data_IF_690601358345
#
_entry.id   IF_690601358345
#
_cell.length_a   1.000
_cell.length_b   1.000
_cell.length_c   1.000
_cell.angle_alpha   90.00
_cell.angle_beta   90.00
_cell.angle_gamma   90.00
#
_symmetry.space_group_name_H-M   'P 1'
#
loop_
_entity.id
_entity.type
_entity.pdbx_description
1 polymer ?
#
# COMPACT_ATOMS: atom_id res chain seq x y z
N UNK A 1 23.68 -40.16 7.64
CA UNK A 1 23.14 -39.82 6.67
C UNK A 1 22.97 -38.04 6.76
N UNK A 2 23.31 -36.65 6.31
CA UNK A 2 22.99 -35.78 6.63
C UNK A 2 22.24 -35.28 5.70
N UNK A 3 20.73 -34.81 6.19
CA UNK A 3 19.58 -34.30 5.23
C UNK A 3 20.37 -32.83 5.04
N UNK A 4 20.77 -32.83 3.89
CA UNK A 4 20.95 -31.16 3.37
C UNK A 4 19.54 -30.50 3.01
N UNK A 5 18.94 -30.19 3.98
CA UNK A 5 17.47 -29.10 3.79
C UNK A 5 18.17 -28.31 2.69
N UNK A 6 17.98 -28.15 1.32
CA UNK A 6 18.02 -27.27 0.19
C UNK A 6 16.92 -26.09 0.54
N UNK A 7 17.26 -25.50 0.92
CA UNK A 7 15.94 -24.09 1.30
C UNK A 7 15.87 -23.43 0.02
N UNK A 8 15.05 -23.19 -0.37
CA UNK A 8 14.36 -22.55 -1.80
C UNK A 8 14.10 -21.18 -1.24
N UNK A 9 14.68 -20.17 -1.71
CA UNK A 9 14.73 -18.84 -1.75
C UNK A 9 12.93 -18.49 -1.37
N UNK A 10 12.64 -18.43 -2.37
CA UNK A 10 10.75 -18.74 -2.74
C UNK A 10 10.51 -19.18 -1.51
N UNK A 11 10.29 -19.82 -0.48
CA UNK A 11 9.84 -20.37 0.85
C UNK A 11 9.98 -19.18 1.18
N UNK A 12 10.77 -18.50 1.68
CA UNK A 12 10.90 -17.15 2.66
C UNK A 12 10.18 -15.63 2.20
N UNK A 13 10.34 -15.50 0.91
CA UNK A 13 9.53 -15.00 -0.04
C UNK A 13 7.69 -14.85 0.21
N UNK A 14 7.31 -16.50 0.03
CA UNK A 14 6.33 -16.50 0.35
C UNK A 14 5.59 -16.38 1.88
N UNK A 15 6.45 -16.47 2.91
CA UNK A 15 6.09 -16.58 4.22
C UNK A 15 6.05 -15.14 4.34
N UNK A 16 6.80 -14.42 3.73
CA UNK A 16 7.20 -12.93 3.84
C UNK A 16 5.86 -11.90 3.41
N UNK A 17 4.90 -12.66 2.21
CA UNK A 17 4.16 -12.20 1.42
C UNK A 17 2.55 -12.65 2.65
N UNK A 18 2.80 -13.65 2.81
CA UNK A 18 1.81 -14.15 3.93
C UNK A 18 1.66 -13.47 5.32
N UNK A 19 2.86 -13.69 5.93
CA UNK A 19 2.87 -12.88 7.17
C UNK A 19 2.09 -11.23 6.65
N UNK A 20 2.87 -10.75 5.91
CA UNK A 20 2.38 -9.26 5.49
C UNK A 20 0.48 -9.27 5.63
N UNK A 21 0.63 -10.42 4.57
CA UNK A 21 -1.15 -10.45 4.37
C UNK A 21 -2.03 -10.48 5.68
N UNK A 22 -1.37 -11.30 6.54
CA UNK A 22 -2.13 -11.58 8.06
C UNK A 22 -1.87 -10.51 8.82
N UNK A 23 -1.06 -9.71 9.22
CA UNK A 23 -0.85 -8.86 9.98
C UNK A 23 -1.13 -7.34 9.34
N UNK A 24 -1.61 -7.27 8.38
CA UNK A 24 -2.51 -5.69 8.06
C UNK A 24 -3.84 -6.62 7.03
N UNK A 25 -4.49 -7.64 7.75
CA UNK A 25 -5.72 -8.03 7.50
C UNK A 25 -6.84 -6.65 8.16
N UNK A 26 -6.27 -6.77 9.44
CA UNK A 26 -6.86 -5.56 10.88
C UNK A 26 -7.38 -4.62 10.15
N UNK A 27 -6.44 -3.82 8.68
CA UNK A 27 -6.40 -2.22 7.77
C UNK A 27 -8.05 -2.74 7.20
N UNK A 28 -8.25 -3.32 6.15
CA UNK A 28 -9.07 -3.68 5.91
C UNK A 28 -10.74 -4.28 6.24
N UNK A 29 -10.13 -5.06 7.66
CA UNK A 29 -11.45 -5.36 7.74
C UNK A 29 -12.59 -4.46 8.86
N UNK A 30 -11.69 -3.25 9.59
CA UNK A 30 -11.88 -1.87 10.16
C UNK A 30 -12.05 -1.52 9.62
N UNK A 31 -12.96 -0.37 8.51
CA UNK A 31 -12.37 0.57 7.88
C UNK A 31 -12.63 1.88 9.18
N UNK A 32 -11.85 2.31 9.90
CA UNK A 32 -12.05 3.62 10.77
C UNK A 32 -11.32 4.79 9.87
N UNK A 33 -12.05 5.65 10.01
CA UNK A 33 -11.50 7.06 9.61
C UNK A 33 -9.60 7.53 9.74
N UNK A 34 -8.80 7.36 8.43
CA UNK A 34 -8.12 8.16 8.41
C UNK A 34 -7.87 9.03 8.95
N UNK A 35 -6.59 10.08 9.95
CA UNK A 35 -6.07 11.05 10.14
C UNK A 35 -5.01 11.17 9.37
N UNK A 36 -4.21 10.59 8.81
CA UNK A 36 -2.99 10.68 8.08
C UNK A 36 -2.95 11.10 6.21
N UNK A 37 -1.47 10.98 5.54
CA UNK A 37 -1.61 11.07 4.46
C UNK A 37 -2.66 10.55 3.51
N UNK A 38 -2.67 9.17 3.98
CA UNK A 38 -4.37 8.64 3.30
C UNK A 38 -5.23 9.61 2.73
N UNK A 39 -5.79 10.36 3.90
CA UNK A 39 -6.34 11.31 3.53
C UNK A 39 -6.57 12.28 2.66
N UNK A 40 -5.20 12.50 2.31
CA UNK A 40 -4.55 13.65 1.18
C UNK A 40 -4.44 12.70 -0.22
N UNK A 41 -4.19 11.20 -0.32
CA UNK A 41 -4.42 10.36 -1.36
C UNK A 41 -5.33 9.96 -1.79
N UNK A 42 -6.85 9.82 -0.68
CA UNK A 42 -8.04 9.70 -1.09
C UNK A 42 -9.00 10.53 -1.65
N UNK A 43 -8.35 11.71 -1.01
CA UNK A 43 -8.91 13.51 -1.34
C UNK A 43 -8.73 14.01 -2.86
N UNK A 44 -7.92 13.37 -3.24
CA UNK A 44 -7.35 13.29 -4.85
C UNK A 44 -7.84 12.00 -5.94
N UNK A 45 -7.96 11.51 -5.15
CA UNK A 45 -8.90 10.03 -5.99
C UNK A 45 -10.03 10.48 -6.11
N UNK A 46 -10.99 11.51 -4.91
CA UNK A 46 -12.07 11.79 -5.15
C UNK A 46 -12.11 12.85 -6.37
N UNK A 47 -11.42 14.10 -5.98
CA UNK A 47 -11.52 14.79 -7.07
C UNK A 47 -10.84 14.58 -8.60
N UNK A 48 -9.92 13.31 -8.46
CA UNK A 48 -9.82 13.02 -10.04
C UNK A 48 -11.50 12.47 -10.04
N UNK A 49 -11.67 11.67 -9.59
CA UNK A 49 -13.69 10.83 -9.89
C UNK A 49 -14.37 12.04 -10.16
N UNK A 50 -14.27 13.30 -9.66
CA UNK A 50 -15.61 14.46 -10.17
C UNK A 50 -14.90 15.03 -11.33
N UNK A 51 -13.56 15.35 -11.45
CA UNK A 51 -13.08 15.56 -13.09
C UNK A 51 -13.65 14.65 -13.87
N UNK A 52 -13.63 13.64 -13.88
CA UNK A 52 -13.70 13.07 -14.87
C UNK A 52 -15.35 12.88 -14.95
N UNK A 53 -16.35 12.68 -13.74
CA UNK A 53 -17.74 12.83 -14.48
C UNK A 53 -18.18 14.38 -14.86
N UNK A 54 -17.45 15.37 -14.51
CA UNK A 54 -17.44 16.71 -15.19
C UNK A 54 -16.99 16.79 -17.25
N UNK A 55 -16.39 16.24 -16.98
CA UNK A 55 -15.28 16.19 -18.29
C UNK A 55 -14.44 16.74 -18.37
N UNK A 56 -13.79 17.63 -17.10
CA UNK A 56 -12.77 18.22 -16.97
C UNK A 56 -11.28 17.48 -17.28
N UNK A 57 -10.26 18.39 -17.83
CA UNK A 57 -9.20 17.59 -18.21
C UNK A 57 -8.50 16.91 -16.43
N UNK A 58 -8.50 15.91 -16.63
CA UNK A 58 -7.90 14.90 -16.01
C UNK A 58 -5.99 14.98 -15.49
N UNK A 59 -5.40 15.73 -15.74
CA UNK A 59 -3.98 16.56 -15.66
C UNK A 59 -3.53 17.40 -14.52
N UNK A 60 -4.80 18.55 -15.13
CA UNK A 60 -4.99 19.84 -14.57
C UNK A 60 -6.06 19.97 -13.47
N UNK A 61 -6.77 18.81 -12.53
CA UNK A 61 -7.51 18.67 -11.98
C UNK A 61 -7.27 20.17 -10.72
N UNK A 62 -8.01 21.15 -10.56
CA UNK A 62 -7.97 22.00 -9.38
C UNK A 62 -8.69 21.76 -8.32
N UNK A 63 -7.72 21.41 -6.67
CA UNK A 63 -8.44 21.19 -5.92
C UNK A 63 -9.17 22.21 -5.45
N UNK A 64 -10.48 22.86 -5.19
CA UNK A 64 -11.01 23.94 -4.86
C UNK A 64 -11.00 24.32 -3.70
N UNK A 65 -10.72 23.57 -2.41
CA UNK A 65 -10.87 23.32 -1.59
C UNK A 65 -10.09 23.51 -0.37
N UNK A 66 -8.43 23.00 -1.41
CA UNK A 66 -7.38 23.59 -0.66
C UNK A 66 -6.68 24.85 -0.91
N UNK A 67 -6.16 25.51 0.36
CA UNK A 67 -6.11 26.80 -0.52
C UNK A 67 -6.99 27.94 -0.60
N UNK A 68 -6.45 28.57 -1.90
CA UNK A 68 -7.56 29.27 -2.61
C UNK A 68 -7.52 28.40 -3.94
N UNK A 69 -7.78 27.02 -4.18
CA UNK A 69 -7.43 26.01 -4.87
C UNK A 69 -5.94 25.73 -5.55
N UNK A 70 -5.41 24.64 -5.63
CA UNK A 70 -4.61 24.16 -6.00
C UNK A 70 -4.17 23.01 -7.24
N UNK A 71 -3.65 23.17 -8.13
CA UNK A 71 -3.47 22.19 -9.06
C UNK A 71 -2.05 21.13 -8.90
N UNK A 72 -2.68 19.95 -7.73
CA UNK A 72 -1.81 19.49 -7.44
C UNK A 72 -1.19 18.53 -8.00
N UNK A 73 -1.88 17.97 -9.29
CA UNK A 73 -0.99 16.84 -9.80
C UNK A 73 0.32 17.67 -10.75
N UNK A 74 0.64 18.39 -10.67
CA UNK A 74 1.48 19.32 -11.83
C UNK A 74 2.53 19.11 -10.51
N UNK A 75 2.64 18.93 -9.00
CA UNK A 75 3.78 18.98 -8.53
C UNK A 75 3.92 17.52 -7.57
N UNK A 76 2.54 16.32 -7.77
CA UNK A 76 2.41 15.54 -7.38
C UNK A 76 1.81 14.22 -7.94
N UNK A 77 2.33 13.02 -7.53
CA UNK A 77 1.95 11.79 -8.66
C UNK A 77 0.99 11.34 -9.13
N UNK A 78 0.29 11.34 -9.88
CA UNK A 78 -0.72 11.40 -10.62
C UNK A 78 -0.98 9.67 -10.84
N UNK A 79 -0.24 9.34 -11.50
CA UNK A 79 -0.70 7.84 -11.91
C UNK A 79 -1.14 7.00 -10.98
N UNK A 80 -0.67 6.90 -9.57
CA UNK A 80 -1.51 6.17 -8.62
C UNK A 80 -2.97 6.45 -8.80
N UNK A 81 -3.41 7.60 -8.60
CA UNK A 81 -4.38 7.59 -8.10
C UNK A 81 -5.48 7.82 -9.31
N UNK A 82 -4.63 8.21 -10.32
CA UNK A 82 -5.89 7.63 -12.30
C UNK A 82 -6.16 5.69 -12.48
N UNK A 83 -4.78 5.11 -11.90
CA UNK A 83 -5.33 3.79 -11.79
C UNK A 83 -6.43 3.49 -10.93
N UNK A 84 -6.80 3.95 -9.39
CA UNK A 84 -7.38 3.64 -8.12
C UNK A 84 -8.81 3.94 -8.94
N UNK A 85 -8.92 4.69 -9.75
CA UNK A 85 -10.47 5.03 -10.46
C UNK A 85 -10.68 4.43 -11.78
N UNK A 86 -9.34 4.00 -12.39
CA UNK A 86 -9.42 3.18 -13.20
C UNK A 86 -10.25 1.86 -13.23
N UNK A 87 -9.70 1.21 -12.06
CA UNK A 87 -10.12 -0.20 -11.36
C UNK A 87 -11.04 0.19 -10.71
N UNK A 88 -11.57 1.12 -10.51
CA UNK A 88 -12.78 1.97 -9.59
C UNK A 88 -14.34 1.89 -10.92
N UNK A 89 -13.76 2.45 -11.85
CA UNK A 89 -14.89 2.53 -13.10
C UNK A 89 -15.06 0.87 -13.72
N UNK A 90 -13.71 0.36 -14.55
CA UNK A 90 -13.55 -1.73 -14.53
C UNK A 90 -14.90 -2.15 -13.80
N UNK A 91 -14.60 -2.01 -12.48
CA UNK A 91 -15.52 -2.88 -11.45
C UNK A 91 -16.96 -2.23 -11.57
N UNK A 92 -16.71 -1.18 -12.43
CA UNK A 92 -18.76 -0.93 -12.47
C UNK A 92 -19.32 -0.22 -10.93
N UNK A 93 -18.24 0.32 -10.10
CA UNK A 93 -18.59 1.15 -8.84
C UNK A 93 -19.32 0.20 -7.94
N UNK A 94 -19.22 -0.74 -7.92
CA UNK A 94 -19.95 -1.85 -7.37
C UNK A 94 -19.30 -1.95 -5.64
N UNK A 95 -18.45 -1.69 -5.60
CA UNK A 95 -17.22 -1.86 -4.54
C UNK A 95 -16.71 0.05 -3.92
N UNK A 96 -17.64 0.20 -2.72
CA UNK A 96 -17.09 1.60 -2.08
C UNK A 96 -15.62 1.91 -2.40
N UNK A 97 -15.42 3.53 -3.15
CA UNK A 97 -14.06 4.07 -3.41
C UNK A 97 -13.39 3.78 -2.51
N UNK A 98 -13.58 4.14 -0.98
CA UNK A 98 -13.15 4.17 -0.13
C UNK A 98 -12.21 2.45 0.22
N UNK A 99 -12.68 2.03 0.04
CA UNK A 99 -13.31 -0.09 0.54
C UNK A 99 -11.70 -0.18 -0.59
N UNK A 100 -11.87 0.02 -1.70
CA UNK A 100 -10.88 -0.10 -2.85
C UNK A 100 -9.90 0.32 -2.67
N UNK A 101 -9.46 1.79 -2.62
CA UNK A 101 -8.22 1.96 -1.85
C UNK A 101 -7.57 1.68 -1.12
N UNK A 102 -8.29 1.41 0.29
CA UNK A 102 -7.34 0.87 1.13
C UNK A 102 -7.26 -0.78 1.00
N UNK A 103 -8.08 -1.28 0.28
CA UNK A 103 -7.83 -3.21 -0.84
C UNK A 103 -5.86 -2.74 -1.31
N UNK A 104 -6.50 -1.92 -2.58
CA UNK A 104 -4.94 -1.66 -2.94
C UNK A 104 -4.08 -1.19 -1.95
N UNK A 105 -3.94 -0.21 -1.04
CA UNK A 105 -2.72 -0.13 -0.47
C UNK A 105 -2.45 -1.46 0.30
N UNK A 106 -3.45 -2.50 0.82
CA UNK A 106 -3.30 -3.53 1.76
C UNK A 106 -2.87 -4.24 0.87
N UNK A 107 -2.63 -4.67 -0.30
CA UNK A 107 -2.11 -5.57 -1.44
C UNK A 107 -0.74 -5.12 -1.74
N UNK A 108 -0.21 -3.59 -1.77
CA UNK A 108 0.81 -3.28 -2.25
C UNK A 108 1.88 -3.68 -1.33
N UNK A 109 1.31 -3.20 0.10
CA UNK A 109 1.97 -3.50 1.03
C UNK A 109 2.45 -4.76 1.02
N UNK A 110 1.45 -5.46 1.38
CA UNK A 110 1.79 -7.11 1.11
C UNK A 110 2.57 -7.62 0.08
N UNK A 111 2.40 -7.45 -0.92
CA UNK A 111 3.22 -7.69 -2.28
C UNK A 111 4.52 -7.11 -2.20
N UNK A 112 4.52 -5.72 -1.41
CA UNK A 112 6.04 -5.02 -1.30
C UNK A 112 7.52 -5.99 -2.03
N UNK A 113 7.58 -6.95 -0.69
CA UNK A 113 8.29 -7.93 -0.87
C UNK A 113 9.17 -8.75 -2.27
N UNK A 114 7.89 -8.95 -3.22
CA UNK A 114 8.16 -9.46 -4.30
C UNK A 114 9.07 -8.79 -5.40
N UNK A 115 9.17 -7.30 -4.97
CA UNK A 115 9.71 -6.68 -5.81
C UNK A 115 11.30 -6.54 -5.67
N UNK A 116 11.79 -6.87 -4.99
CA UNK A 116 13.31 -6.65 -4.17
C UNK A 116 13.98 -8.44 -4.29
N UNK A 117 13.19 -9.09 -4.26
CA UNK A 117 13.34 -10.43 -4.41
C UNK A 117 13.33 -10.78 -6.27
N UNK A 118 12.20 -10.52 -6.80
CA UNK A 118 12.83 -10.51 -8.26
C UNK A 118 13.83 -9.58 -8.83
N UNK A 119 14.20 -8.58 -8.28
CA UNK A 119 15.58 -7.89 -8.70
C UNK A 119 16.80 -8.31 -8.53
N UNK A 120 16.60 -9.45 -7.30
CA UNK A 120 17.95 -9.69 -6.47
C UNK A 120 17.89 -11.05 -7.71
N UNK A 121 17.07 -11.85 -7.65
CA UNK A 121 17.23 -13.07 -8.31
C UNK A 121 17.47 -12.84 -10.13
N UNK A 122 17.45 -11.58 -10.53
CA UNK A 122 17.41 -11.44 -12.06
C UNK A 122 19.00 -10.68 -12.28
N UNK A 123 19.49 -9.98 -10.87
CA UNK A 123 21.04 -8.77 -10.90
C UNK A 123 21.22 -9.61 -9.33
N UNK A 124 22.45 -10.49 -9.77
CA UNK A 124 22.93 -11.07 -8.60
C UNK A 124 23.90 -10.11 -8.33
N UNK A 125 24.68 -8.83 -8.94
CA UNK A 125 24.99 -7.53 -8.40
C UNK A 125 25.04 -6.98 -7.67
N UNK A 126 23.62 -6.92 -7.59
CA UNK A 126 22.79 -5.89 -6.48
C UNK A 126 22.83 -6.39 -4.96
N UNK A 127 22.88 -7.81 -5.12
CA UNK A 127 22.62 -8.40 -3.78
C UNK A 127 23.48 -8.16 -2.86
N UNK A 128 24.79 -7.26 -2.60
CA UNK A 128 25.55 -6.67 -1.85
C UNK A 128 24.69 -5.65 -1.22
N UNK A 129 24.45 -4.92 -1.62
CA UNK A 129 23.59 -3.76 -1.05
C UNK A 129 22.25 -3.34 -1.00
N UNK A 130 21.52 -4.39 -1.35
CA UNK A 130 20.40 -4.48 -1.16
C UNK A 130 19.95 -5.51 0.85
N UNK A 131 20.59 -6.00 0.91
CA UNK A 131 21.27 -6.76 2.45
C UNK A 131 21.39 -5.52 3.24
N UNK A 132 21.78 -4.34 3.15
CA UNK A 132 22.03 -3.45 3.84
C UNK A 132 20.33 -2.38 4.36
N UNK A 133 19.94 -2.37 2.90
CA UNK A 133 18.36 -2.07 2.96
C UNK A 133 17.27 -2.38 3.68
N UNK A 134 17.61 -3.72 3.52
CA UNK A 134 16.46 -4.35 4.63
C UNK A 134 16.92 -4.66 5.93
N UNK A 135 18.49 -4.43 6.25
CA UNK A 135 18.88 -4.77 7.72
C UNK A 135 18.80 -3.39 7.68
N UNK A 136 18.97 -1.96 7.20
CA UNK A 136 18.39 -0.69 7.78
C UNK A 136 17.53 -0.25 7.31
N UNK A 137 16.26 -0.81 6.68
CA UNK A 137 15.29 0.58 6.11
C UNK A 137 14.16 -0.26 7.13
N UNK A 138 14.06 -1.32 7.92
CA UNK A 138 12.87 -1.67 8.65
C UNK A 138 13.12 -1.71 9.93
N UNK A 139 12.38 -0.05 10.31
CA UNK A 139 11.95 0.06 11.08
C UNK A 139 11.55 -0.93 12.68
N UNK A 140 12.39 -1.16 13.48
CA UNK A 140 11.82 -1.15 14.91
C UNK A 140 10.99 -2.89 15.07
N UNK A 141 10.96 -3.53 15.31
CA UNK A 141 10.62 -4.76 16.19
C UNK A 141 9.28 -4.21 16.97
N UNK A 142 10.02 -3.35 17.37
CA UNK A 142 8.79 -2.04 18.88
C UNK A 142 8.06 -1.72 17.61
N UNK A 143 7.75 -1.23 16.80
CA UNK A 143 6.06 -1.17 15.92
C UNK A 143 5.66 -2.74 15.71
N UNK A 144 5.93 -3.64 15.24
CA UNK A 144 5.39 -4.86 15.32
C UNK A 144 4.75 -5.82 16.46
N UNK A 145 5.80 -5.48 17.05
CA UNK A 145 5.12 -5.71 18.38
C UNK A 145 4.30 -4.29 19.38
N UNK A 146 3.58 -3.28 18.96
CA UNK A 146 3.03 -2.61 19.15
C UNK A 146 1.77 -2.95 18.28
N UNK A 147 1.59 -3.11 16.99
CA UNK A 147 0.88 -3.89 16.09
C UNK A 147 0.10 -5.26 17.22
N UNK A 148 0.65 -5.92 17.18
CA UNK A 148 0.30 -7.11 18.11
C UNK A 148 0.11 -6.73 19.23
N UNK A 149 0.47 -5.91 20.12
CA UNK A 149 0.05 -5.54 21.20
C UNK A 149 -1.33 -4.98 21.20
N UNK A 150 -1.87 -4.07 19.99
CA UNK A 150 -2.96 -3.25 19.95
C UNK A 150 -3.98 -4.25 19.19
N UNK A 151 -3.22 -5.22 18.44
CA UNK A 151 -4.59 -6.20 18.38
C UNK A 151 -4.74 -7.30 19.38
N UNK A 152 -4.26 -7.34 20.39
CA UNK A 152 -4.25 -8.19 22.01
C UNK A 152 -4.94 -7.17 22.94
N UNK A 153 -4.74 -5.92 22.60
CA UNK A 153 -5.25 -5.33 24.03
C UNK A 153 -6.87 -5.08 23.29
N UNK A 154 -6.69 -4.91 22.28
CA UNK A 154 -8.35 -4.80 21.77
C UNK A 154 -9.67 -5.99 21.44
N UNK A 155 -8.57 -7.20 21.84
CA UNK A 155 -9.68 -8.14 21.58
C UNK A 155 -9.77 -8.62 23.03
N UNK A 156 -9.40 -8.11 24.23
CA UNK A 156 -9.77 -8.04 25.43
C UNK A 156 -10.87 -7.26 26.48
N UNK A 157 -11.22 -6.27 25.44
CA UNK A 157 -12.58 -5.10 25.98
C UNK A 157 -11.89 -4.34 27.20
N UNK A 158 -10.73 -4.11 26.96
CA UNK A 158 -9.87 -3.16 28.23
C UNK A 158 -9.73 -1.42 27.20
#
# INVERSE_FOLDING_TARGET
MTLKLRFDPRYILIVAVCFNLYCLFPEISLITPDMNDNVFHYGLILRLGDALKAGETFWDCWVPYWTMGFPVFHYYQFLPHLIVIIIYTLLGKTVQLFTLFKIIQYLLLSTFPIRPYFLSYFCPRLRVGMGKLYLGGFWNVQSALRYVSYAFIRRRGL
#
